data_IF_712636972647
#
_entry.id   IF_712636972647
#
_cell.length_a   1.000
_cell.length_b   1.000
_cell.length_c   1.000
_cell.angle_alpha   90.00
_cell.angle_beta   90.00
_cell.angle_gamma   90.00
#
_symmetry.space_group_name_H-M   'P 1'
#
loop_
_entity.id
_entity.type
_entity.pdbx_description
1 polymer ?
#
# COMPACT_ATOMS: atom_id res chain seq x y z
N UNK A 1 -17.14 -29.32 -34.47
CA UNK A 1 -17.37 -29.26 -32.77
C UNK A 1 -16.04 -29.24 -31.62
N UNK A 2 -15.12 -29.85 -32.40
CA UNK A 2 -13.86 -29.76 -31.84
C UNK A 2 -13.05 -28.21 -31.47
N UNK A 3 -13.85 -26.90 -33.04
CA UNK A 3 -12.97 -25.90 -32.80
C UNK A 3 -13.59 -24.89 -31.77
N UNK A 4 -14.95 -25.44 -31.18
CA UNK A 4 -15.61 -24.74 -30.05
C UNK A 4 -14.62 -25.29 -28.52
N UNK A 5 -14.37 -26.61 -28.78
CA UNK A 5 -13.74 -26.88 -27.72
C UNK A 5 -12.52 -26.51 -27.40
N UNK A 6 -11.98 -26.18 -28.02
CA UNK A 6 -10.61 -25.62 -28.29
C UNK A 6 -10.11 -24.12 -28.09
N UNK A 7 -11.53 -23.37 -28.84
CA UNK A 7 -11.60 -21.91 -27.99
C UNK A 7 -12.02 -21.79 -26.88
N UNK A 8 -12.94 -22.82 -26.32
CA UNK A 8 -13.10 -22.81 -24.84
C UNK A 8 -11.98 -23.27 -23.98
N UNK A 9 -11.02 -24.15 -24.53
CA UNK A 9 -10.04 -24.10 -23.68
C UNK A 9 -8.54 -22.96 -23.78
N UNK A 10 -8.41 -22.52 -24.97
CA UNK A 10 -7.82 -21.20 -24.81
C UNK A 10 -8.21 -20.05 -23.90
N UNK A 11 -9.57 -19.98 -24.41
CA UNK A 11 -10.39 -18.82 -23.45
C UNK A 11 -10.20 -18.95 -22.24
N UNK A 12 -10.48 -20.28 -21.47
CA UNK A 12 -9.83 -21.27 -20.35
C UNK A 12 -8.95 -20.86 -19.65
N UNK A 13 -7.76 -21.03 -20.36
CA UNK A 13 -6.20 -20.79 -20.23
C UNK A 13 -5.55 -19.37 -19.93
N UNK A 14 -6.50 -18.13 -20.43
CA UNK A 14 -6.50 -16.75 -19.88
C UNK A 14 -6.94 -16.50 -18.76
N UNK A 15 -7.95 -17.20 -18.07
CA UNK A 15 -8.78 -16.94 -16.50
C UNK A 15 -7.65 -16.81 -15.43
N UNK A 16 -6.25 -17.39 -15.87
CA UNK A 16 -5.34 -17.13 -14.50
C UNK A 16 -4.96 -15.90 -14.00
N UNK A 17 -6.04 -15.34 -13.31
CA UNK A 17 -5.55 -13.53 -12.86
C UNK A 17 -4.47 -13.66 -12.00
N UNK A 18 -3.17 -13.96 -12.62
CA UNK A 18 -1.65 -13.96 -11.75
C UNK A 18 -1.82 -12.26 -11.67
N UNK A 19 -1.30 -12.50 -10.33
CA UNK A 19 -0.48 -10.69 -10.26
C UNK A 19 0.58 -10.36 -11.00
N UNK A 20 1.18 -9.60 -11.15
CA UNK A 20 2.53 -8.82 -11.69
C UNK A 20 3.55 -9.46 -10.75
N UNK A 21 4.88 -10.38 -11.40
CA UNK A 21 5.60 -10.59 -10.35
C UNK A 21 5.87 -9.95 -9.22
N UNK A 22 6.37 -8.62 -10.03
CA UNK A 22 6.18 -7.41 -8.59
C UNK A 22 5.63 -7.88 -7.38
N UNK A 23 4.25 -7.84 -7.56
CA UNK A 23 3.44 -8.08 -7.00
C UNK A 23 3.50 -9.02 -5.81
N UNK A 24 4.60 -9.83 -5.93
CA UNK A 24 4.15 -11.12 -4.99
C UNK A 24 4.92 -11.27 -3.47
N UNK A 25 4.39 -11.59 -2.89
CA UNK A 25 5.09 -11.84 -1.09
C UNK A 25 4.86 -12.56 -0.26
N UNK A 26 5.55 -13.06 0.58
CA UNK A 26 5.28 -13.89 1.24
C UNK A 26 4.63 -13.12 2.47
N UNK A 27 3.50 -13.53 2.97
CA UNK A 27 2.86 -13.00 3.89
C UNK A 27 1.89 -13.75 5.23
N UNK A 28 0.93 -13.19 5.66
CA UNK A 28 -0.45 -13.98 6.55
C UNK A 28 -1.26 -12.85 6.50
N UNK A 29 -2.15 -13.74 6.25
CA UNK A 29 -3.96 -13.03 6.49
C UNK A 29 -5.02 -13.75 7.48
N UNK A 30 -5.96 -13.22 7.92
CA UNK A 30 -6.45 -13.98 9.13
C UNK A 30 -7.62 -14.57 8.35
N UNK A 31 -8.03 -16.13 8.10
CA UNK A 31 -9.37 -16.76 7.92
C UNK A 31 -9.32 -18.13 8.91
N UNK A 32 -10.61 -17.53 9.00
CA UNK A 32 -11.56 -18.75 9.89
C UNK A 32 -10.90 -18.29 10.91
N UNK A 33 -10.63 -16.95 11.85
CA UNK A 33 -10.04 -16.52 12.95
C UNK A 33 -8.80 -17.56 13.34
N UNK A 34 -8.66 -17.94 12.43
CA UNK A 34 -7.22 -18.31 12.20
C UNK A 34 -5.58 -17.78 11.51
N UNK A 35 -4.34 -17.80 12.12
CA UNK A 35 -3.73 -17.27 10.80
C UNK A 35 -3.33 -17.91 10.11
N UNK A 36 -3.16 -17.21 8.52
CA UNK A 36 -2.66 -18.29 7.65
C UNK A 36 -1.28 -17.62 6.79
N UNK A 37 -0.80 -18.44 6.32
CA UNK A 37 0.54 -17.56 5.77
C UNK A 37 0.81 -18.04 4.60
N UNK A 38 1.60 -17.56 3.33
CA UNK A 38 1.87 -18.32 2.52
C UNK A 38 2.48 -17.41 1.64
N UNK A 39 2.60 -17.78 0.33
CA UNK A 39 3.30 -16.98 -0.72
C UNK A 39 2.05 -16.80 -1.91
N UNK A 40 2.34 -15.23 -2.54
CA UNK A 40 0.86 -14.86 -3.39
C UNK A 40 0.85 -13.41 -3.36
N UNK A 41 -0.26 -13.18 -3.80
CA UNK A 41 -0.03 -11.63 -4.13
C UNK A 41 -0.04 -10.44 -3.00
N UNK A 42 0.33 -9.71 -2.47
CA UNK A 42 0.36 -8.34 -1.81
C UNK A 42 -0.97 -8.42 -1.33
N UNK A 43 -1.77 -7.90 -2.48
CA UNK A 43 -3.15 -7.48 -1.95
C UNK A 43 -4.05 -8.30 -1.23
N UNK A 44 -3.25 -9.71 -0.88
CA UNK A 44 -3.86 -11.13 -0.77
C UNK A 44 -3.12 -11.10 1.16
N UNK A 45 -2.63 -10.50 2.10
CA UNK A 45 -1.89 -10.58 2.64
C UNK A 45 -1.53 -9.29 3.63
N UNK A 46 -2.47 -8.89 4.70
CA UNK A 46 -2.49 -7.86 5.76
C UNK A 46 -1.13 -8.17 6.10
N UNK A 47 -0.75 -9.21 7.24
CA UNK A 47 0.48 -9.31 7.47
C UNK A 47 1.43 -9.58 7.20
N UNK A 48 3.03 -9.07 7.38
CA UNK A 48 3.97 -9.74 7.48
C UNK A 48 4.50 -10.94 7.83
N UNK A 49 4.07 -10.77 9.01
CA UNK A 49 4.98 -11.94 10.17
C UNK A 49 3.43 -12.66 10.48
N UNK A 50 3.63 -14.55 11.23
CA UNK A 50 2.57 -14.66 11.89
C UNK A 50 2.12 -14.16 12.97
N UNK A 51 3.32 -13.74 13.68
CA UNK A 51 3.10 -13.47 15.19
C UNK A 51 2.71 -11.69 14.86
N UNK A 52 2.51 -10.97 14.11
CA UNK A 52 1.48 -9.86 13.70
C UNK A 52 0.38 -10.64 13.79
N UNK A 53 0.09 -11.11 12.61
CA UNK A 53 -1.40 -11.66 12.27
C UNK A 53 -1.80 -12.30 14.07
N UNK A 54 -0.76 -12.74 14.51
CA UNK A 54 -1.68 -13.58 15.89
C UNK A 54 -2.06 -12.20 16.81
N UNK A 55 -1.58 -11.29 17.39
CA UNK A 55 -1.60 -10.02 17.62
C UNK A 55 -2.82 -9.74 17.00
N UNK A 56 -2.98 -9.24 15.79
CA UNK A 56 -4.01 -8.81 15.16
C UNK A 56 -5.46 -9.44 15.78
N UNK A 57 -5.64 -11.01 15.56
CA UNK A 57 -6.22 -12.21 16.15
C UNK A 57 -6.50 -11.43 17.78
N UNK A 58 -5.57 -11.14 18.68
CA UNK A 58 -5.93 -11.14 20.02
C UNK A 58 -6.26 -9.59 20.39
N UNK A 59 -6.47 -8.84 19.25
CA UNK A 59 -6.34 -7.10 19.63
C UNK A 59 -5.59 -6.19 19.57
N UNK A 60 -4.14 -6.81 19.89
CA UNK A 60 -3.26 -6.20 20.25
C UNK A 60 -2.62 -6.08 18.58
N UNK A 61 -3.54 -4.47 18.45
CA UNK A 61 -3.13 -3.47 17.57
C UNK A 61 -2.01 -2.35 17.94
N UNK A 62 -0.88 -2.67 17.40
CA UNK A 62 0.07 -1.44 17.25
C UNK A 62 -0.60 -0.06 16.96
N UNK A 63 -0.63 1.06 17.30
CA UNK A 63 -1.04 2.47 16.60
C UNK A 63 0.22 2.90 16.19
N UNK A 64 0.40 2.49 14.89
CA UNK A 64 1.78 3.47 14.22
C UNK A 64 1.67 4.68 14.05
N UNK A 65 0.48 5.46 14.27
CA UNK A 65 0.28 6.56 14.18
C UNK A 65 0.35 7.18 15.42
N UNK A 66 0.57 6.79 16.43
CA UNK A 66 0.61 7.14 17.68
C UNK A 66 2.09 6.80 18.62
N UNK A 67 2.86 7.70 18.95
CA UNK A 67 3.12 9.00 18.28
C UNK A 67 3.00 9.67 17.32
N UNK A 68 2.31 10.91 16.68
CA UNK A 68 2.22 10.82 14.82
C UNK A 68 3.64 10.81 14.12
N UNK A 69 3.68 10.08 13.48
CA UNK A 69 5.12 10.75 12.76
C UNK A 69 5.43 11.21 11.39
N UNK A 70 4.09 12.24 11.16
CA UNK A 70 4.65 13.25 10.64
C UNK A 70 4.75 14.05 10.95
N UNK A 71 5.29 15.31 10.36
CA UNK A 71 5.86 16.48 10.70
C UNK A 71 5.18 17.74 9.91
N UNK A 72 5.11 18.70 10.35
CA UNK A 72 4.28 20.02 10.64
C UNK A 72 3.19 20.11 10.20
N UNK A 73 2.35 19.27 11.04
CA UNK A 73 0.79 19.00 11.33
C UNK A 73 0.27 18.10 9.64
N UNK A 74 1.26 16.89 9.29
CA UNK A 74 0.65 16.25 8.66
C UNK A 74 -0.07 15.29 9.66
N UNK A 75 -1.33 14.78 8.59
CA UNK A 75 -2.02 13.81 9.31
C UNK A 75 -1.52 12.37 9.00
N UNK A 76 -1.26 11.48 10.00
CA UNK A 76 -1.00 10.09 9.83
C UNK A 76 -2.45 9.04 9.47
N UNK A 77 -2.17 8.34 8.26
CA UNK A 77 -2.99 6.78 8.38
C UNK A 77 -2.35 5.64 8.36
N UNK A 78 -2.66 5.05 9.22
CA UNK A 78 -2.35 3.49 9.21
C UNK A 78 -2.99 2.80 7.95
N UNK A 79 -2.15 2.02 7.37
CA UNK A 79 -2.06 1.26 6.47
C UNK A 79 -1.34 0.11 6.43
N UNK A 80 -1.90 -0.98 5.79
CA UNK A 80 -1.31 -2.39 5.63
C UNK A 80 0.19 -2.21 5.19
N UNK A 81 0.09 -1.72 4.09
CA UNK A 81 1.65 -2.06 2.76
C UNK A 81 2.84 -1.15 4.01
N UNK A 82 3.96 -1.60 3.64
CA UNK A 82 5.48 -1.15 4.10
C UNK A 82 5.18 0.32 3.97
N UNK A 83 5.72 1.52 4.86
CA UNK A 83 6.23 1.28 6.20
C UNK A 83 4.98 1.17 6.72
N UNK A 84 3.85 0.62 6.89
CA UNK A 84 2.46 0.42 7.68
C UNK A 84 1.74 1.88 7.94
N UNK A 85 2.53 3.10 8.07
CA UNK A 85 1.38 3.94 7.67
C UNK A 85 2.20 5.06 6.29
N UNK A 86 0.77 5.84 5.65
CA UNK A 86 1.24 7.28 5.35
C UNK A 86 0.89 8.16 6.15
N UNK A 87 1.44 9.94 5.57
CA UNK A 87 1.05 11.26 5.69
C UNK A 87 0.08 11.38 4.73
N UNK A 88 -0.45 12.56 5.20
CA UNK A 88 -1.23 13.32 4.25
C UNK A 88 -0.93 14.93 4.72
N UNK A 89 -0.33 15.09 3.59
CA UNK A 89 0.59 16.57 3.75
C UNK A 89 -0.04 17.78 2.87
N UNK A 90 -1.38 17.51 2.34
CA UNK A 90 -2.30 18.69 1.87
C UNK A 90 -2.41 19.54 3.09
N UNK A 91 -2.31 20.77 2.49
CA UNK A 91 -2.97 22.01 2.58
C UNK A 91 -1.28 22.64 4.09
N UNK A 92 -0.34 21.67 4.63
CA UNK A 92 0.76 21.87 5.24
C UNK A 92 1.82 23.08 4.88
N UNK A 93 1.72 22.39 3.27
CA UNK A 93 2.73 23.54 2.85
C UNK A 93 4.23 22.78 2.47
N UNK A 94 4.31 21.21 2.96
CA UNK A 94 5.29 20.55 3.07
C UNK A 94 4.96 19.11 2.25
N UNK A 95 5.60 18.45 1.93
CA UNK A 95 5.59 17.12 0.71
C UNK A 95 6.45 15.94 1.28
N UNK A 96 6.29 14.84 0.42
CA UNK A 96 7.45 13.95 1.29
C UNK A 96 6.56 12.80 1.88
N UNK A 97 7.66 11.41 2.19
CA UNK A 97 7.24 10.51 3.38
C UNK A 97 6.12 11.18 4.61
N UNK A 98 6.95 11.74 4.97
CA UNK A 98 6.76 12.49 7.10
C UNK A 98 6.47 14.11 6.15
N UNK A 99 5.96 14.44 5.26
CA UNK A 99 5.80 16.24 5.23
C UNK A 99 7.01 16.90 5.72
N UNK A 100 8.09 16.36 5.03
CA UNK A 100 9.28 17.00 5.65
C UNK A 100 10.41 17.55 4.77
N UNK A 101 9.57 17.77 3.39
CA UNK A 101 9.97 18.98 2.28
C UNK A 101 9.01 20.35 2.12
N UNK A 102 9.57 21.52 1.98
CA UNK A 102 8.74 22.41 1.72
C UNK A 102 8.33 22.66 0.09
N UNK A 103 7.40 22.97 0.32
CA UNK A 103 7.04 23.15 -1.72
C UNK A 103 7.50 23.96 -2.24
N UNK A 104 7.84 23.78 -3.32
CA UNK A 104 8.66 24.36 -4.35
C UNK A 104 7.86 25.83 -4.64
N UNK A 105 8.42 26.81 -4.42
CA UNK A 105 7.45 28.44 -4.90
C UNK A 105 8.01 28.26 -6.39
N UNK A 106 6.61 28.53 -6.98
CA UNK A 106 6.49 28.73 -8.70
C UNK A 106 7.67 29.52 -8.98
N UNK A 107 8.08 29.03 -10.08
CA UNK A 107 8.95 30.71 -10.59
C UNK A 107 10.48 30.49 -9.95
N UNK A 108 10.65 29.57 -8.80
CA UNK A 108 11.85 29.20 -8.28
C UNK A 108 12.21 28.15 -8.69
N UNK A 109 13.16 27.84 -9.32
CA UNK A 109 13.73 26.91 -9.79
C UNK A 109 14.15 26.46 -10.89
N UNK A 110 14.55 24.75 -10.98
CA UNK A 110 15.01 24.02 -12.37
C UNK A 110 13.58 24.21 -13.01
N UNK A 111 13.05 24.38 -14.59
CA UNK A 111 12.24 24.36 -14.92
C UNK A 111 11.45 23.21 -15.27
N UNK A 112 11.98 22.26 -15.05
CA UNK A 112 11.73 20.53 -15.34
C UNK A 112 11.41 19.76 -14.23
N UNK A 113 10.95 20.51 -13.13
CA UNK A 113 10.97 20.38 -11.52
C UNK A 113 9.47 19.31 -11.70
N UNK A 114 9.80 17.73 -11.45
CA UNK A 114 8.02 17.53 -10.79
C UNK A 114 7.41 18.00 -9.97
N UNK A 115 6.28 18.66 -9.98
CA UNK A 115 5.68 19.69 -8.63
C UNK A 115 4.82 18.16 -7.85
N UNK A 116 4.96 18.54 -6.57
CA UNK A 116 4.57 17.47 -5.89
C UNK A 116 2.82 17.68 -5.67
N UNK A 117 2.40 16.73 -5.93
CA UNK A 117 0.84 16.46 -5.86
C UNK A 117 0.38 17.16 -4.65
N UNK A 118 0.94 17.11 -3.35
CA UNK A 118 0.62 17.42 -2.30
C UNK A 118 0.39 19.01 -1.83
N UNK A 119 1.71 19.61 -2.90
CA UNK A 119 1.97 20.97 -2.89
C UNK A 119 0.67 22.03 -4.15
N UNK A 120 -0.45 21.08 -4.50
CA UNK A 120 -1.03 21.47 -5.69
C UNK A 120 -2.58 22.25 -4.51
N UNK A 121 -2.44 23.58 -4.51
CA UNK A 121 -3.48 24.29 -3.88
C UNK A 121 -4.61 24.29 -4.87
N UNK A 122 -5.99 23.59 -3.87
CA UNK A 122 -7.11 23.57 -4.69
C UNK A 122 -7.99 24.43 -4.19
#
# INVERSE_FOLDING_TARGET
MLIRVIVVFVLGLELCTACDMDQTKQGCRIQNKACSCGFGCISEYRYDTMAECQNALRGKRRDICNPNPCLHGGSCIQISQRPKYKCRCEGTGYFGLRCSRACPTPGVGPTDAVFPYECIEI
#
